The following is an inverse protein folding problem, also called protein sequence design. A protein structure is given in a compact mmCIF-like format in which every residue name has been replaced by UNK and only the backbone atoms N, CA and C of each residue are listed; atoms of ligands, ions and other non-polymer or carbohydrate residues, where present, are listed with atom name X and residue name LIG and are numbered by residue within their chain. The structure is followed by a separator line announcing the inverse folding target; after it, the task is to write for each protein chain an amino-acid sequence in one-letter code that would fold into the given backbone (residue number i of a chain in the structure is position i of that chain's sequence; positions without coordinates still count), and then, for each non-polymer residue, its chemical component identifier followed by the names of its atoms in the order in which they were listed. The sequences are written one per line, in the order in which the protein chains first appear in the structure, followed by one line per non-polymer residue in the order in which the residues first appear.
data_IF_095568618570
#
_entry.id   IF_095568618570
#
_cell.length_a   1.000
_cell.length_b   1.000
_cell.length_c   1.000
_cell.angle_alpha   90.00
_cell.angle_beta   90.00
_cell.angle_gamma   90.00
#
_symmetry.space_group_name_H-M   'P 1'
#
loop_
_entity.id
_entity.type
_entity.pdbx_description
1 polymer ?
#
# COMPACT_ATOMS: atom_id res chain seq x y z
N UNK A 1 1.10 19.60 8.08
CA UNK A 1 1.02 18.42 9.26
C UNK A 1 1.96 17.22 8.20
N UNK A 2 3.18 16.91 8.84
CA UNK A 2 3.91 15.75 8.23
C UNK A 2 3.88 14.70 9.17
N UNK A 3 2.93 13.51 8.72
CA UNK A 3 2.55 11.89 9.23
C UNK A 3 4.12 11.44 9.04
N UNK A 4 4.60 11.20 9.76
CA UNK A 4 6.00 10.37 10.12
C UNK A 4 5.84 8.91 8.83
N UNK A 5 6.49 8.48 8.14
CA UNK A 5 6.39 7.77 8.12
C UNK A 5 6.74 7.69 6.33
N UNK A 6 5.92 8.93 5.64
CA UNK A 6 6.05 9.09 3.87
C UNK A 6 7.24 8.97 3.89
N UNK A 7 7.46 8.02 2.89
CA UNK A 7 8.76 7.93 2.08
C UNK A 7 9.13 9.10 1.07
N UNK A 8 10.04 10.10 0.68
CA UNK A 8 10.12 10.99 -0.38
C UNK A 8 10.63 9.80 -1.39
N UNK A 9 9.55 9.53 -2.26
CA UNK A 9 9.83 8.82 -3.33
C UNK A 9 10.04 10.10 -4.98
N UNK A 10 11.35 10.14 -5.02
CA UNK A 10 11.64 10.46 -6.26
C UNK A 10 12.25 9.55 -7.22
N UNK A 11 10.95 8.79 -8.58
CA UNK A 11 10.44 9.71 -8.75
C UNK A 11 8.91 9.31 -7.57
N UNK A 12 7.51 10.35 -8.06
CA UNK A 12 6.39 9.61 -7.22
C UNK A 12 6.44 8.49 -7.96
N UNK A 13 5.82 7.52 -6.25
CA UNK A 13 5.57 6.19 -6.30
C UNK A 13 3.68 6.49 -5.56
N UNK A 14 3.27 5.33 -6.06
CA UNK A 14 2.00 5.08 -5.09
C UNK A 14 1.83 4.83 -3.90
N UNK A 15 0.57 4.77 -2.72
CA UNK A 15 0.93 4.52 -1.55
C UNK A 15 1.19 3.25 -1.58
N UNK A 16 2.10 2.76 -0.32
CA UNK A 16 1.77 0.97 0.12
C UNK A 16 3.13 0.73 0.63
N UNK A 17 3.38 -0.72 0.84
CA UNK A 17 3.77 -1.06 1.66
C UNK A 17 4.12 -2.19 2.08
N UNK A 18 4.47 -3.19 3.05
CA UNK A 18 4.79 -4.39 3.31
C UNK A 18 3.29 -4.68 3.91
N UNK A 19 2.85 -6.17 3.44
CA UNK A 19 1.61 -6.65 3.50
C UNK A 19 2.32 -7.42 5.46
N UNK A 20 1.31 -6.95 6.19
CA UNK A 20 1.36 -7.34 7.61
C UNK A 20 1.44 -8.79 7.84
N UNK A 21 1.45 -10.06 8.93
CA UNK A 21 1.00 -11.01 8.77
C UNK A 21 -0.02 -11.41 9.31
N UNK A 22 -1.30 -10.83 9.55
CA UNK A 22 -2.55 -10.61 9.89
C UNK A 22 -3.66 -10.01 8.99
N UNK A 23 -3.22 -9.24 7.63
CA UNK A 23 -3.90 -8.50 6.81
C UNK A 23 -3.68 -9.59 5.50
N UNK A 24 -4.67 -9.24 4.94
CA UNK A 24 -4.86 -9.69 2.95
C UNK A 24 -4.10 -7.95 1.99
N UNK A 25 -4.04 -8.40 1.34
CA UNK A 25 -3.33 -7.81 0.09
C UNK A 25 -4.11 -6.63 0.15
N UNK A 26 -5.62 -6.43 0.03
CA UNK A 26 -6.18 -5.20 -0.22
C UNK A 26 -6.22 -4.35 1.04
N UNK A 27 -6.50 -5.16 2.22
CA UNK A 27 -6.51 -4.88 3.69
C UNK A 27 -5.07 -4.01 3.91
N UNK A 28 -4.02 -4.09 3.37
CA UNK A 28 -2.80 -3.22 3.19
C UNK A 28 -2.47 -2.32 2.66
N UNK A 29 -3.09 -2.16 1.70
CA UNK A 29 -3.48 -1.45 0.18
C UNK A 29 -4.50 0.12 0.81
N UNK A 30 -5.34 -0.60 1.37
CA UNK A 30 -6.15 0.53 2.23
C UNK A 30 -5.29 1.48 3.53
N UNK A 31 -4.91 0.47 4.27
CA UNK A 31 -4.18 0.53 5.39
C UNK A 31 -3.01 1.74 4.77
N UNK A 32 -2.31 1.49 3.46
CA UNK A 32 -1.05 2.35 3.72
C UNK A 32 -1.79 3.73 2.69
N UNK A 33 -2.83 3.44 1.80
CA UNK A 33 -3.29 4.93 1.55
C UNK A 33 -3.99 5.76 2.28
N UNK A 34 -4.28 4.95 3.56
CA UNK A 34 -4.76 5.98 4.75
C UNK A 34 -3.63 6.36 5.35
N UNK A 35 -2.65 5.71 5.94
CA UNK A 35 -1.37 6.31 6.75
C UNK A 35 -0.48 7.22 6.23
N UNK A 36 -0.43 7.10 4.39
CA UNK A 36 0.40 8.04 3.47
C UNK A 36 -0.44 9.44 3.34
N UNK A 37 -1.53 9.01 3.19
CA UNK A 37 -1.93 10.12 1.92
C UNK A 37 -3.49 10.29 2.92
N UNK A 38 -4.22 10.26 3.82
CA UNK A 38 -5.50 10.37 4.61
C UNK A 38 -6.48 10.24 4.11
N UNK A 39 -6.21 9.65 2.99
CA UNK A 39 -7.54 9.14 2.13
C UNK A 39 -8.26 7.60 2.32
N UNK A 40 -9.47 7.91 2.99
CA UNK A 40 -9.96 6.49 2.70
C UNK A 40 -10.61 5.74 1.74
N UNK A 41 -10.59 4.31 1.64
CA UNK A 41 -11.10 3.49 0.52
C UNK A 41 -12.33 2.92 0.64
N UNK A 42 -13.57 3.16 0.02
CA UNK A 42 -14.86 2.43 0.50
C UNK A 42 -14.90 0.94 0.26
N UNK A 43 -13.50 0.53 -0.86
CA UNK A 43 -13.11 -0.87 -1.12
C UNK A 43 -12.51 -0.98 -1.88
N UNK A 44 -11.92 -2.03 -1.93
CA UNK A 44 -10.35 -2.05 -2.63
C UNK A 44 -10.74 -3.90 -3.42
N UNK A 45 -10.16 -4.14 -4.81
CA UNK A 45 -9.42 -4.89 -5.70
C UNK A 45 -8.48 -5.53 -6.44
N UNK A 46 -8.24 -6.33 -6.01
CA UNK A 46 -7.08 -6.52 -6.54
C UNK A 46 -7.34 -7.37 -7.79
N UNK A 47 -7.13 -6.61 -8.89
CA UNK A 47 -7.02 -6.77 -10.55
C UNK A 47 -5.53 -7.37 -11.21
N UNK A 48 -5.00 -7.23 -10.92
CA UNK A 48 -3.99 -8.30 -11.16
C UNK A 48 -2.91 -8.59 -10.08
N UNK A 49 -1.91 -9.97 -10.15
CA UNK A 49 -1.11 -10.37 -9.39
C UNK A 49 0.05 -10.85 -9.88
N UNK A 50 1.28 -10.08 -9.65
CA UNK A 50 2.72 -11.12 -10.37
C UNK A 50 2.81 -11.66 -9.17
N UNK A 51 3.15 -12.99 -10.19
CA UNK A 51 3.93 -14.05 -9.08
C UNK A 51 5.39 -14.62 -9.45
N UNK A 52 6.40 -13.96 -8.84
CA UNK A 52 7.92 -14.61 -9.85
C UNK A 52 8.24 -15.42 -8.50
N UNK A 53 8.04 -16.80 -9.88
CA UNK A 53 8.61 -18.00 -9.28
C UNK A 53 10.54 -17.59 -9.43
N UNK A 54 11.29 -17.73 -8.34
CA UNK A 54 12.61 -17.27 -8.32
C UNK A 54 13.27 -19.09 -8.52
N UNK A 55 13.84 -18.77 -9.60
CA UNK A 55 14.47 -20.38 -10.23
C UNK A 55 15.52 -20.45 -9.06
#
# INVERSE_FOLDING_TARGET
MRLSGQKFANPPALPGGIVEPEEDVEAAAARELLEETGCQADSAEVVARGVSLLR
#
